data_IF_926637624108
#
_entry.id   IF_926637624108
#
_cell.length_a   1.000
_cell.length_b   1.000
_cell.length_c   1.000
_cell.angle_alpha   90.00
_cell.angle_beta   90.00
_cell.angle_gamma   90.00
#
_symmetry.space_group_name_H-M   'P 1'
#
loop_
_entity.id
_entity.type
_entity.pdbx_description
1 polymer ?
2 polymer ?
3 non-polymer ?
4 water ?
#
# COMPACT_ATOMS: atom_id res chain seq x y z
N UNK A 1 -14.06 9.32 4.24
CA UNK A 1 -14.33 10.75 4.19
C UNK A 1 -15.06 11.16 2.92
N UNK A 2 -15.41 12.44 2.82
CA UNK A 2 -16.15 12.89 1.63
C UNK A 2 -15.35 12.81 0.35
N UNK A 3 -14.03 12.72 0.43
CA UNK A 3 -13.18 12.69 -0.75
C UNK A 3 -12.73 11.29 -1.14
N UNK A 4 -12.97 10.29 -0.30
CA UNK A 4 -12.57 8.94 -0.63
C UNK A 4 -12.59 8.04 0.60
N UNK A 5 -12.17 6.81 0.39
CA UNK A 5 -12.25 5.80 1.43
C UNK A 5 -11.25 6.06 2.55
N UNK A 6 -11.65 5.77 3.78
CA UNK A 6 -10.79 5.76 4.95
C UNK A 6 -10.73 4.36 5.51
N UNK A 7 -9.54 3.92 5.89
CA UNK A 7 -9.39 2.57 6.42
C UNK A 7 -8.07 2.45 7.16
N UNK A 8 -7.92 1.32 7.85
CA UNK A 8 -6.76 1.05 8.68
C UNK A 8 -6.01 -0.12 8.07
N UNK A 9 -4.69 0.02 7.95
CA UNK A 9 -3.81 -1.03 7.47
C UNK A 9 -2.98 -1.52 8.65
N UNK A 10 -3.06 -2.81 8.96
CA UNK A 10 -2.34 -3.36 10.09
C UNK A 10 -1.36 -4.42 9.61
N UNK A 11 -0.08 -4.21 9.88
CA UNK A 11 0.97 -5.15 9.51
C UNK A 11 1.25 -6.08 10.68
N UNK A 12 1.43 -7.36 10.38
CA UNK A 12 1.70 -8.37 11.40
C UNK A 12 2.81 -9.26 10.90
N UNK A 13 3.90 -9.36 11.65
CA UNK A 13 4.95 -10.30 11.35
C UNK A 13 4.99 -11.31 12.49
N UNK A 14 4.93 -12.59 12.14
CA UNK A 14 4.86 -13.64 13.14
C UNK A 14 5.87 -14.73 12.82
N UNK A 15 6.32 -15.42 13.87
CA UNK A 15 7.18 -16.58 13.79
C UNK A 15 6.33 -17.80 14.11
N UNK A 16 6.18 -18.70 13.14
CA UNK A 16 5.45 -19.94 13.34
C UNK A 16 6.43 -21.08 13.53
N UNK A 17 6.21 -21.88 14.57
CA UNK A 17 7.06 -23.03 14.89
C UNK A 17 6.18 -24.23 15.18
N UNK A 18 6.04 -25.12 14.20
CA UNK A 18 5.13 -26.24 14.28
C UNK A 18 5.87 -27.54 14.52
N UNK A 19 5.10 -28.56 14.91
CA UNK A 19 5.65 -29.90 15.03
C UNK A 19 5.64 -30.59 13.67
N UNK A 20 6.44 -31.66 13.57
CA UNK A 20 6.50 -32.43 12.33
C UNK A 20 5.13 -32.92 11.90
N UNK A 21 4.32 -33.36 12.86
CA UNK A 21 3.07 -34.06 12.57
C UNK A 21 1.87 -33.12 12.49
N UNK A 22 2.08 -31.85 12.16
CA UNK A 22 0.96 -30.96 11.94
C UNK A 22 1.32 -29.98 10.85
N UNK A 23 0.33 -29.25 10.37
CA UNK A 23 0.56 -28.13 9.50
C UNK A 23 0.64 -26.82 10.26
N UNK A 24 0.93 -25.75 9.52
CA UNK A 24 0.86 -24.43 10.13
C UNK A 24 -0.58 -24.00 10.42
N UNK A 25 -1.56 -24.64 9.79
CA UNK A 25 -2.93 -24.38 10.17
C UNK A 25 -3.59 -23.26 9.39
N UNK A 26 -3.30 -23.17 8.10
CA UNK A 26 -3.98 -22.19 7.26
C UNK A 26 -4.05 -22.72 5.84
N UNK A 27 -4.95 -22.12 5.08
CA UNK A 27 -5.11 -22.43 3.67
C UNK A 27 -4.74 -21.17 2.90
N UNK A 28 -3.72 -21.28 2.05
CA UNK A 28 -3.25 -20.17 1.24
C UNK A 28 -3.95 -20.19 -0.09
N UNK A 29 -4.30 -19.01 -0.60
CA UNK A 29 -4.97 -18.96 -1.89
C UNK A 29 -4.53 -17.73 -2.66
N UNK A 30 -4.47 -17.87 -3.98
CA UNK A 30 -4.10 -16.77 -4.84
C UNK A 30 -5.32 -16.00 -5.31
N UNK A 31 -5.20 -14.68 -5.31
CA UNK A 31 -6.25 -13.80 -5.79
C UNK A 31 -6.15 -13.62 -7.30
N UNK A 39 2.71 -6.71 -14.04
CA UNK A 39 1.32 -6.53 -14.44
C UNK A 39 0.41 -6.26 -13.25
N UNK A 40 0.95 -6.42 -12.05
CA UNK A 40 0.19 -6.26 -10.80
C UNK A 40 0.88 -5.23 -9.92
N UNK A 41 0.13 -4.19 -9.54
CA UNK A 41 0.60 -3.20 -8.60
C UNK A 41 -0.20 -3.32 -7.32
N UNK A 42 0.43 -3.56 -6.17
CA UNK A 42 -0.34 -3.66 -4.92
C UNK A 42 -1.07 -2.37 -4.62
N UNK A 43 -2.28 -2.52 -4.10
CA UNK A 43 -3.13 -1.42 -3.70
C UNK A 43 -3.66 -1.72 -2.31
N UNK A 44 -4.13 -0.72 -1.58
CA UNK A 44 -4.67 -0.99 -0.24
C UNK A 44 -5.83 -1.98 -0.24
N UNK A 45 -6.68 -1.96 -1.26
CA UNK A 45 -7.79 -2.91 -1.35
C UNK A 45 -7.36 -4.24 -1.95
N UNK A 46 -6.10 -4.39 -2.33
CA UNK A 46 -5.58 -5.60 -2.98
C UNK A 46 -4.07 -5.59 -2.82
N UNK A 47 -3.55 -5.80 -1.61
CA UNK A 47 -2.12 -5.53 -1.35
C UNK A 47 -1.16 -6.61 -1.79
N UNK A 48 -1.63 -7.82 -2.13
CA UNK A 48 -0.73 -8.89 -2.51
C UNK A 48 -1.49 -9.96 -3.27
N UNK A 49 -0.74 -10.83 -3.96
CA UNK A 49 -1.37 -11.89 -4.74
C UNK A 49 -1.89 -13.06 -3.89
N UNK A 50 -1.26 -13.33 -2.75
CA UNK A 50 -1.65 -14.45 -1.90
C UNK A 50 -2.28 -13.97 -0.60
N UNK A 51 -3.30 -14.69 -0.14
CA UNK A 51 -3.97 -14.35 1.10
C UNK A 51 -4.38 -15.64 1.82
N UNK A 52 -4.70 -15.48 3.10
CA UNK A 52 -5.18 -16.58 3.93
C UNK A 52 -6.67 -16.75 3.73
N UNK A 53 -7.05 -17.80 3.01
CA UNK A 53 -8.47 -18.08 2.81
C UNK A 53 -9.14 -18.55 4.09
N UNK A 54 -8.41 -19.30 4.92
CA UNK A 54 -8.93 -19.75 6.19
C UNK A 54 -7.75 -19.96 7.11
N UNK A 55 -8.02 -19.89 8.41
CA UNK A 55 -7.01 -20.13 9.43
C UNK A 55 -7.66 -21.00 10.49
N UNK A 56 -7.07 -22.17 10.75
CA UNK A 56 -7.61 -23.10 11.74
C UNK A 56 -7.61 -22.46 13.11
N UNK A 57 -8.81 -22.28 13.68
CA UNK A 57 -8.89 -21.77 15.04
C UNK A 57 -8.14 -22.69 15.99
N UNK A 58 -7.23 -22.12 16.77
CA UNK A 58 -6.44 -22.87 17.71
C UNK A 58 -5.17 -23.49 17.15
N UNK A 59 -4.98 -23.45 15.82
CA UNK A 59 -3.79 -23.99 15.21
C UNK A 59 -2.61 -23.06 15.38
N UNK A 60 -1.47 -23.48 14.83
CA UNK A 60 -0.23 -22.73 15.02
C UNK A 60 -0.38 -21.30 14.52
N UNK A 61 -0.87 -21.13 13.29
CA UNK A 61 -0.99 -19.78 12.73
C UNK A 61 -1.95 -18.92 13.53
N UNK A 62 -3.09 -19.50 13.95
CA UNK A 62 -4.05 -18.75 14.76
C UNK A 62 -3.41 -18.28 16.06
N UNK A 63 -2.73 -19.18 16.77
CA UNK A 63 -2.15 -18.82 18.06
C UNK A 63 -1.10 -17.72 17.91
N UNK A 64 -0.47 -17.64 16.75
CA UNK A 64 0.53 -16.60 16.52
C UNK A 64 -0.08 -15.27 16.11
N UNK A 65 -1.32 -15.26 15.66
CA UNK A 65 -1.99 -14.00 15.35
C UNK A 65 -2.41 -13.83 13.91
N UNK A 66 -2.31 -14.89 13.11
CA UNK A 66 -2.74 -14.81 11.71
C UNK A 66 -4.24 -15.06 11.63
N UNK A 67 -4.88 -14.41 10.67
CA UNK A 67 -6.33 -14.46 10.57
C UNK A 67 -6.78 -14.56 9.13
N UNK A 68 -7.94 -15.18 8.93
CA UNK A 68 -8.57 -15.22 7.63
C UNK A 68 -8.61 -13.83 7.03
N UNK A 69 -8.20 -13.71 5.77
CA UNK A 69 -8.24 -12.44 5.06
C UNK A 69 -6.93 -11.69 5.04
N UNK A 70 -5.96 -12.10 5.86
CA UNK A 70 -4.63 -11.51 5.84
C UNK A 70 -3.95 -11.74 4.50
N UNK A 71 -3.29 -10.72 3.95
CA UNK A 71 -2.53 -10.85 2.71
C UNK A 71 -1.04 -11.04 3.01
N UNK A 72 -0.40 -11.92 2.25
CA UNK A 72 1.01 -12.24 2.51
C UNK A 72 1.93 -11.25 1.82
N UNK A 73 2.83 -10.65 2.60
CA UNK A 73 3.80 -9.68 2.09
C UNK A 73 5.19 -10.29 1.97
N UNK A 74 5.64 -11.03 2.99
CA UNK A 74 6.98 -11.61 3.01
C UNK A 74 6.94 -13.02 3.57
N UNK A 75 7.81 -13.88 3.04
CA UNK A 75 8.01 -15.23 3.57
C UNK A 75 9.50 -15.41 3.79
N UNK A 76 9.89 -15.62 5.04
CA UNK A 76 11.28 -15.93 5.41
C UNK A 76 12.27 -14.94 4.79
N UNK A 77 11.93 -13.66 4.82
CA UNK A 77 12.84 -12.63 4.34
C UNK A 77 12.77 -12.37 2.86
N UNK A 78 11.87 -13.01 2.14
CA UNK A 78 11.68 -12.79 0.71
C UNK A 78 10.32 -12.16 0.47
N UNK A 79 10.30 -11.08 -0.29
CA UNK A 79 9.03 -10.43 -0.58
C UNK A 79 8.22 -11.29 -1.54
N UNK A 80 6.93 -11.49 -1.24
CA UNK A 80 6.08 -12.33 -2.05
C UNK A 80 4.85 -11.59 -2.56
N UNK A 81 4.84 -10.26 -2.46
CA UNK A 81 3.67 -9.49 -2.88
C UNK A 81 3.26 -9.83 -4.31
N UNK A 82 4.23 -9.95 -5.22
CA UNK A 82 3.95 -10.19 -6.63
C UNK A 82 4.32 -11.61 -7.07
N UNK A 83 4.37 -12.56 -6.14
CA UNK A 83 4.85 -13.90 -6.45
C UNK A 83 3.66 -14.84 -6.59
N UNK A 84 3.76 -15.78 -7.54
CA UNK A 84 2.66 -16.68 -7.83
C UNK A 84 2.45 -17.71 -6.74
N UNK A 85 1.27 -18.33 -6.77
CA UNK A 85 0.84 -19.21 -5.69
C UNK A 85 1.80 -20.37 -5.49
N UNK A 86 2.14 -21.08 -6.58
CA UNK A 86 2.98 -22.26 -6.45
C UNK A 86 4.35 -21.90 -5.89
N UNK A 87 4.91 -20.78 -6.30
CA UNK A 87 6.23 -20.41 -5.80
C UNK A 87 6.19 -20.07 -4.32
N UNK A 88 5.14 -19.38 -3.87
CA UNK A 88 5.01 -19.07 -2.44
C UNK A 88 4.85 -20.35 -1.64
N UNK A 89 4.06 -21.31 -2.13
CA UNK A 89 3.93 -22.59 -1.45
C UNK A 89 5.29 -23.24 -1.25
N UNK A 90 6.11 -23.25 -2.31
CA UNK A 90 7.44 -23.87 -2.22
C UNK A 90 8.30 -23.15 -1.20
N UNK A 91 8.26 -21.81 -1.18
CA UNK A 91 9.04 -21.05 -0.21
C UNK A 91 8.63 -21.40 1.22
N UNK A 92 7.33 -21.57 1.47
CA UNK A 92 6.89 -21.94 2.81
C UNK A 92 7.37 -23.34 3.17
N UNK A 93 7.28 -24.28 2.24
CA UNK A 93 7.71 -25.65 2.54
C UNK A 93 9.21 -25.74 2.74
N UNK A 94 9.98 -24.88 2.07
CA UNK A 94 11.44 -24.90 2.23
C UNK A 94 11.86 -24.68 3.68
N UNK A 95 11.06 -23.93 4.44
CA UNK A 95 11.40 -23.67 5.82
C UNK A 95 11.10 -24.77 6.81
N UNK A 96 10.53 -25.88 6.35
CA UNK A 96 10.24 -27.00 7.23
C UNK A 96 9.24 -26.65 8.33
N UNK A 97 9.65 -26.80 9.58
CA UNK A 97 8.77 -26.54 10.71
C UNK A 97 8.77 -25.09 11.15
N UNK A 98 9.54 -24.24 10.47
CA UNK A 98 9.61 -22.83 10.83
C UNK A 98 9.12 -21.98 9.66
N UNK A 99 8.27 -21.01 9.96
CA UNK A 99 7.82 -20.04 8.94
C UNK A 99 7.77 -18.68 9.59
N UNK A 100 8.51 -17.72 9.04
CA UNK A 100 8.41 -16.34 9.46
C UNK A 100 7.73 -15.59 8.32
N UNK A 101 6.60 -14.95 8.61
CA UNK A 101 5.77 -14.37 7.57
C UNK A 101 5.30 -13.00 8.02
N UNK A 102 5.32 -12.05 7.09
CA UNK A 102 4.67 -10.76 7.29
C UNK A 102 3.38 -10.72 6.49
N UNK A 103 2.31 -10.32 7.14
CA UNK A 103 1.02 -10.18 6.48
C UNK A 103 0.51 -8.78 6.73
N UNK A 104 -0.54 -8.43 5.99
CA UNK A 104 -1.24 -7.18 6.20
C UNK A 104 -2.73 -7.47 6.21
N UNK A 105 -3.45 -6.85 7.13
CA UNK A 105 -4.90 -6.88 7.13
C UNK A 105 -5.42 -5.48 6.90
N UNK A 106 -6.52 -5.38 6.18
CA UNK A 106 -7.12 -4.10 5.82
C UNK A 106 -8.56 -4.08 6.34
N UNK A 107 -8.95 -2.95 6.95
CA UNK A 107 -10.27 -2.84 7.55
C UNK A 107 -10.72 -1.40 7.57
N UNK A 108 -12.04 -1.19 7.55
CA UNK A 108 -12.61 0.15 7.56
C UNK A 108 -13.14 0.55 8.92
N UNK B 1 0.76 -2.02 16.41
CA UNK B 1 0.54 -3.04 17.42
C UNK B 1 1.79 -3.85 17.71
N UNK B 2 1.70 -4.81 18.63
CA UNK B 2 2.91 -5.56 19.01
C UNK B 2 3.50 -6.37 17.87
N UNK B 3 2.73 -6.68 16.83
CA UNK B 3 3.22 -7.48 15.71
C UNK B 3 3.66 -6.65 14.51
N UNK B 4 3.47 -5.34 14.54
CA UNK B 4 3.84 -4.54 13.39
C UNK B 4 3.17 -3.19 13.40
N UNK B 5 3.55 -2.40 12.40
CA UNK B 5 3.07 -1.03 12.29
C UNK B 5 1.63 -0.99 11.78
N UNK B 6 0.85 -0.06 12.34
CA UNK B 6 -0.52 0.18 11.92
C UNK B 6 -0.61 1.58 11.31
N UNK B 7 -1.41 1.70 10.27
CA UNK B 7 -1.52 2.94 9.52
C UNK B 7 -2.98 3.33 9.32
N UNK B 8 -3.26 4.61 9.48
CA UNK B 8 -4.55 5.18 9.11
C UNK B 8 -4.40 5.76 7.71
N UNK B 9 -5.23 5.30 6.78
CA UNK B 9 -5.13 5.72 5.38
C UNK B 9 -6.39 6.49 5.03
N UNK B 10 -6.21 7.66 4.42
CA UNK B 10 -7.33 8.46 3.97
C UNK B 10 -7.12 8.80 2.50
N UNK B 11 -7.98 8.27 1.64
CA UNK B 11 -7.91 8.55 0.21
C UNK B 11 -8.73 9.79 -0.11
N UNK B 12 -8.21 10.63 -0.99
CA UNK B 12 -8.89 11.86 -1.41
C UNK B 12 -8.80 11.96 -2.92
N UNK B 13 -9.94 12.05 -3.61
CA UNK B 13 -9.93 12.37 -5.03
C UNK B 13 -10.60 13.73 -5.20
N UNK B 14 -9.92 14.64 -5.87
CA UNK B 14 -10.41 16.00 -6.02
C UNK B 14 -10.30 16.45 -7.47
N UNK B 15 -11.20 17.36 -7.85
CA UNK B 15 -11.16 18.03 -9.14
C UNK B 15 -10.68 19.46 -8.88
N UNK B 16 -9.51 19.79 -9.41
CA UNK B 16 -8.97 21.15 -9.29
C UNK B 16 -9.22 21.90 -10.59
N UNK B 17 -9.83 23.08 -10.47
CA UNK B 17 -10.06 23.95 -11.62
C UNK B 17 -9.48 25.31 -11.27
N UNK B 18 -8.47 25.74 -12.02
CA UNK B 18 -7.77 26.98 -11.71
C UNK B 18 -7.94 27.97 -12.84
N UNK B 19 -7.55 29.21 -12.58
CA UNK B 19 -7.50 30.22 -13.63
C UNK B 19 -6.14 30.19 -14.33
N UNK B 20 -6.11 30.79 -15.52
CA UNK B 20 -4.88 30.84 -16.29
C UNK B 20 -3.74 31.46 -15.49
N UNK B 21 -4.02 32.56 -14.77
CA UNK B 21 -2.99 33.34 -14.10
C UNK B 21 -2.68 32.88 -12.69
N UNK B 22 -2.89 31.60 -12.39
CA UNK B 22 -2.46 31.07 -11.11
C UNK B 22 -1.98 29.64 -11.32
N UNK B 23 -1.32 29.10 -10.31
CA UNK B 23 -1.02 27.69 -10.27
C UNK B 23 -2.07 26.92 -9.49
N UNK B 24 -1.91 25.60 -9.49
CA UNK B 24 -2.77 24.79 -8.63
C UNK B 24 -2.43 24.98 -7.15
N UNK B 25 -1.30 25.60 -6.85
CA UNK B 25 -1.01 25.93 -5.47
C UNK B 25 -0.37 24.80 -4.69
N UNK B 26 0.55 24.06 -5.29
CA UNK B 26 1.29 23.04 -4.56
C UNK B 26 2.65 22.84 -5.21
N UNK B 27 3.56 22.25 -4.44
CA UNK B 27 4.87 21.86 -4.95
C UNK B 27 4.95 20.34 -4.89
N UNK B 28 5.17 19.74 -6.05
CA UNK B 28 5.30 18.30 -6.17
C UNK B 28 6.77 17.91 -6.03
N UNK B 29 7.03 16.83 -5.29
CA UNK B 29 8.39 16.36 -5.09
C UNK B 29 8.46 14.84 -5.18
N UNK B 30 9.53 14.35 -5.80
CA UNK B 30 9.77 12.92 -5.83
C UNK B 30 10.48 12.46 -4.57
N UNK B 31 9.98 11.38 -3.97
CA UNK B 31 10.64 10.81 -2.81
C UNK B 31 11.84 9.96 -3.20
N UNK B 32 11.89 9.52 -4.45
CA UNK B 32 12.84 8.54 -4.95
C UNK B 32 12.82 8.63 -6.47
N UNK B 33 13.95 8.30 -7.09
CA UNK B 33 14.00 8.29 -8.54
C UNK B 33 13.36 7.03 -9.09
N UNK B 34 12.59 7.18 -10.17
CA UNK B 34 12.14 6.04 -10.94
C UNK B 34 13.27 5.54 -11.83
N UNK B 35 13.40 4.22 -11.94
CA UNK B 35 14.43 3.62 -12.77
C UNK B 35 13.85 2.43 -13.52
N UNK B 36 14.27 2.21 -14.77
CA UNK B 36 13.79 1.04 -15.52
C UNK B 36 14.28 -0.27 -14.94
N UNK B 37 15.27 -0.24 -14.06
CA UNK B 37 15.88 -1.48 -13.55
C UNK B 37 14.90 -2.24 -12.67
N UNK B 38 14.07 -1.52 -11.91
CA UNK B 38 13.24 -2.14 -10.88
C UNK B 38 12.02 -1.27 -10.67
N UNK B 39 10.84 -1.87 -10.75
CA UNK B 39 9.61 -1.11 -10.53
C UNK B 39 9.48 -0.73 -9.07
N UNK B 40 9.02 0.49 -8.83
CA UNK B 40 8.67 0.89 -7.48
C UNK B 40 7.55 0.00 -6.96
N UNK B 41 7.70 -0.48 -5.74
CA UNK B 41 6.66 -1.28 -5.11
C UNK B 41 6.11 -0.50 -3.93
N UNK B 42 4.86 -0.06 -3.97
CA UNK B 42 4.30 0.72 -2.87
C UNK B 42 4.10 -0.12 -1.62
N UNK B 43 4.20 0.55 -0.49
CA UNK B 43 3.91 0.01 0.83
C UNK B 43 2.96 0.97 1.54
N UNK B 44 2.33 0.53 2.64
CA UNK B 44 1.44 1.47 3.34
C UNK B 44 2.11 2.77 3.74
N UNK B 45 3.35 2.71 4.26
CA UNK B 45 4.07 3.91 4.68
C UNK B 45 4.61 4.73 3.53
N UNK B 46 4.83 4.11 2.38
CA UNK B 46 5.48 4.76 1.23
C UNK B 46 4.71 4.32 0.00
N UNK B 47 3.53 4.91 -0.24
CA UNK B 47 2.62 4.35 -1.25
C UNK B 47 2.77 4.88 -2.66
N UNK B 48 3.62 5.87 -2.90
CA UNK B 48 3.82 6.41 -4.24
C UNK B 48 5.13 7.18 -4.28
N UNK B 49 5.65 7.36 -5.50
CA UNK B 49 6.92 8.08 -5.67
C UNK B 49 6.78 9.58 -5.46
N UNK B 50 5.65 10.17 -5.85
CA UNK B 50 5.48 11.62 -5.79
C UNK B 50 4.59 12.02 -4.60
N UNK B 51 4.93 13.13 -3.97
CA UNK B 51 4.10 13.63 -2.88
C UNK B 51 4.06 15.16 -2.93
N UNK B 52 3.12 15.70 -2.17
CA UNK B 52 2.97 17.16 -2.04
C UNK B 52 3.95 17.66 -0.99
N UNK B 53 5.05 18.27 -1.44
CA UNK B 53 6.01 18.80 -0.49
C UNK B 53 5.43 19.99 0.27
N UNK B 54 4.60 20.80 -0.41
CA UNK B 54 3.92 21.92 0.23
C UNK B 54 2.63 22.19 -0.54
N UNK B 55 1.70 22.84 0.15
CA UNK B 55 0.42 23.24 -0.44
C UNK B 55 0.14 24.67 0.01
N UNK B 56 -0.13 25.55 -0.94
CA UNK B 56 -0.34 26.96 -0.64
C UNK B 56 -1.64 27.14 0.15
N UNK B 57 -1.54 27.67 1.36
CA UNK B 57 -2.73 27.99 2.13
C UNK B 57 -3.66 28.88 1.32
N UNK B 58 -4.91 28.47 1.21
CA UNK B 58 -5.89 29.25 0.48
C UNK B 58 -5.88 29.09 -1.03
N UNK B 59 -4.90 28.37 -1.59
CA UNK B 59 -4.84 28.14 -3.01
C UNK B 59 -5.83 27.07 -3.47
N UNK B 60 -5.75 26.77 -4.77
CA UNK B 60 -6.75 25.90 -5.39
C UNK B 60 -6.73 24.51 -4.74
N UNK B 61 -5.53 23.93 -4.61
CA UNK B 61 -5.41 22.59 -4.06
C UNK B 61 -5.84 22.56 -2.60
N UNK B 62 -5.42 23.56 -1.82
CA UNK B 62 -5.83 23.61 -0.42
C UNK B 62 -7.34 23.67 -0.29
N UNK B 63 -8.00 24.49 -1.10
CA UNK B 63 -9.45 24.63 -0.97
C UNK B 63 -10.16 23.33 -1.28
N UNK B 64 -9.57 22.49 -2.14
CA UNK B 64 -10.19 21.22 -2.47
C UNK B 64 -9.91 20.13 -1.45
N UNK B 65 -9.01 20.36 -0.50
CA UNK B 65 -8.73 19.40 0.55
C UNK B 65 -7.35 18.77 0.50
N UNK B 66 -6.51 19.14 -0.46
CA UNK B 66 -5.17 18.59 -0.53
C UNK B 66 -4.26 19.24 0.50
N UNK B 67 -3.31 18.46 1.01
CA UNK B 67 -2.46 18.90 2.11
C UNK B 67 -1.05 18.40 1.91
N UNK B 68 -0.11 19.16 2.46
CA UNK B 68 1.29 18.75 2.51
C UNK B 68 1.39 17.32 3.04
N UNK B 69 2.19 16.50 2.36
CA UNK B 69 2.42 15.13 2.76
C UNK B 69 1.60 14.12 2.00
N UNK B 70 0.53 14.54 1.33
CA UNK B 70 -0.29 13.62 0.54
C UNK B 70 0.55 12.98 -0.57
N UNK B 71 0.40 11.67 -0.76
CA UNK B 71 1.06 10.97 -1.86
C UNK B 71 0.15 10.91 -3.07
N UNK B 72 0.73 11.08 -4.25
CA UNK B 72 -0.04 11.13 -5.49
C UNK B 72 -0.20 9.74 -6.08
N UNK B 73 -1.46 9.28 -6.20
CA UNK B 73 -1.77 7.95 -6.71
C UNK B 73 -2.16 7.99 -8.19
N UNK B 74 -3.01 8.94 -8.57
CA UNK B 74 -3.51 9.05 -9.93
C UNK B 74 -3.55 10.51 -10.35
N UNK B 75 -3.33 10.73 -11.64
CA UNK B 75 -3.47 12.03 -12.28
C UNK B 75 -4.32 11.85 -13.53
N UNK B 76 -5.50 12.46 -13.54
CA UNK B 76 -6.37 12.46 -14.73
C UNK B 76 -6.59 11.05 -15.27
N UNK B 77 -6.84 10.09 -14.38
CA UNK B 77 -7.18 8.74 -14.80
C UNK B 77 -6.00 7.83 -15.08
N UNK B 78 -4.78 8.32 -14.86
CA UNK B 78 -3.57 7.55 -15.08
C UNK B 78 -2.89 7.31 -13.74
N UNK B 79 -2.55 6.05 -13.47
CA UNK B 79 -1.87 5.75 -12.23
C UNK B 79 -0.44 6.27 -12.27
N UNK B 80 -0.03 6.97 -11.20
CA UNK B 80 1.32 7.53 -11.16
C UNK B 80 2.12 7.03 -9.95
N UNK B 81 1.65 5.96 -9.31
CA UNK B 81 2.35 5.43 -8.13
C UNK B 81 3.82 5.17 -8.42
N UNK B 82 4.12 4.60 -9.58
CA UNK B 82 5.45 4.12 -9.91
C UNK B 82 6.18 5.04 -10.87
N UNK B 83 5.67 6.26 -11.11
CA UNK B 83 6.11 7.12 -12.20
C UNK B 83 7.06 8.19 -11.68
N UNK B 84 8.08 8.50 -12.49
CA UNK B 84 9.08 9.49 -12.14
C UNK B 84 8.56 10.91 -12.17
N UNK B 85 9.37 11.82 -11.62
CA UNK B 85 8.91 13.16 -11.30
C UNK B 85 8.62 13.97 -12.57
N UNK B 86 9.57 14.00 -13.50
CA UNK B 86 9.37 14.79 -14.72
C UNK B 86 8.15 14.31 -15.49
N UNK B 87 7.90 12.99 -15.49
CA UNK B 87 6.75 12.48 -16.23
C UNK B 87 5.44 12.89 -15.56
N UNK B 88 5.37 12.87 -14.22
CA UNK B 88 4.14 13.27 -13.56
C UNK B 88 3.88 14.76 -13.74
N UNK B 89 4.93 15.58 -13.64
CA UNK B 89 4.77 17.01 -13.92
C UNK B 89 4.17 17.22 -15.30
N UNK B 90 4.72 16.52 -16.31
CA UNK B 90 4.20 16.63 -17.67
C UNK B 90 2.73 16.23 -17.73
N UNK B 91 2.35 15.16 -17.05
CA UNK B 91 0.95 14.72 -17.09
C UNK B 91 0.03 15.78 -16.48
N UNK B 92 0.49 16.44 -15.41
CA UNK B 92 -0.30 17.51 -14.80
C UNK B 92 -0.42 18.70 -15.75
N UNK B 93 0.69 19.07 -16.41
CA UNK B 93 0.65 20.21 -17.32
C UNK B 93 -0.23 19.95 -18.54
N UNK B 94 -0.33 18.69 -18.98
CA UNK B 94 -1.17 18.37 -20.13
C UNK B 94 -2.63 18.74 -19.88
N UNK B 95 -3.06 18.73 -18.62
CA UNK B 95 -4.44 19.07 -18.30
C UNK B 95 -4.77 20.55 -18.30
N UNK B 96 -3.77 21.43 -18.37
CA UNK B 96 -4.07 22.85 -18.40
C UNK B 96 -4.65 23.34 -17.09
N UNK B 97 -5.83 23.93 -17.12
CA UNK B 97 -6.41 24.50 -15.91
C UNK B 97 -7.23 23.49 -15.13
N UNK B 98 -7.30 22.26 -15.59
CA UNK B 98 -8.06 21.21 -14.90
C UNK B 98 -7.09 20.12 -14.47
N UNK B 99 -7.21 19.69 -13.22
CA UNK B 99 -6.43 18.56 -12.71
C UNK B 99 -7.33 17.72 -11.82
N UNK B 100 -7.50 16.46 -12.18
CA UNK B 100 -8.17 15.51 -11.30
C UNK B 100 -7.10 14.58 -10.73
N UNK B 101 -6.99 14.52 -9.42
CA UNK B 101 -5.97 13.70 -8.79
C UNK B 101 -6.57 12.92 -7.63
N UNK B 102 -6.10 11.71 -7.47
CA UNK B 102 -6.31 10.93 -6.26
C UNK B 102 -5.03 10.94 -5.46
N UNK B 103 -5.14 11.25 -4.17
CA UNK B 103 -4.01 11.19 -3.26
C UNK B 103 -4.37 10.30 -2.08
N UNK B 104 -3.36 9.96 -1.30
CA UNK B 104 -3.55 9.25 -0.04
C UNK B 104 -2.77 9.97 1.05
N UNK B 105 -3.41 10.15 2.20
CA UNK B 105 -2.75 10.65 3.39
C UNK B 105 -2.52 9.46 4.31
N UNK B 106 -1.26 9.24 4.70
CA UNK B 106 -0.89 8.13 5.56
C UNK B 106 -0.44 8.68 6.90
N UNK B 107 -0.98 8.12 7.97
CA UNK B 107 -0.57 8.47 9.32
C UNK B 107 -0.38 7.19 10.12
N UNK B 108 0.74 7.08 10.81
CA UNK B 108 0.94 5.93 11.69
C UNK B 108 -0.08 6.00 12.82
N UNK B 109 -0.77 4.89 13.04
CA UNK B 109 -1.85 4.85 14.03
C UNK B 109 -1.26 5.02 15.43
N UNK B 110 -1.93 5.76 16.31
CA UNK B 110 -1.46 5.89 17.69
C UNK B 110 -1.47 4.54 18.40
N UNK B 111 -0.52 4.38 19.33
CA UNK B 111 -0.44 3.14 20.09
C UNK B 111 -1.70 2.92 20.90
N UNK B 112 -2.13 1.67 21.00
CA UNK B 112 -3.34 1.32 21.73
C UNK B 112 -3.30 -0.13 22.21
N UNK C 1 -4.26 -24.09 -1.09
CA UNK C 1 -3.30 -25.08 -0.61
C UNK C 1 -3.22 -25.04 0.91
N UNK C 2 -3.54 -26.15 1.54
CA UNK C 2 -3.44 -26.27 3.00
C UNK C 2 -1.98 -26.45 3.40
N UNK C 3 -1.54 -25.64 4.35
CA UNK C 3 -0.15 -25.66 4.79
C UNK C 3 -0.04 -25.84 6.30
N UNK D 1 8.83 20.65 -7.94
CA UNK D 1 8.29 21.49 -9.01
C UNK D 1 7.01 22.19 -8.56
N UNK D 2 7.01 23.51 -8.66
CA UNK D 2 5.82 24.28 -8.30
C UNK D 2 4.80 24.22 -9.44
N UNK D 3 3.59 23.80 -9.12
CA UNK D 3 2.52 23.66 -10.11
C UNK D 3 1.29 24.47 -9.74
X LIG E 1 -5.45 -25.73 -1.95
X LIG E 1 -6.10 -23.41 -1.84
X LIG E 1 -7.50 -23.70 -3.94
X LIG E 1 -9.75 -24.40 -6.63
X LIG E 1 -9.93 -24.36 -8.14
X LIG E 1 -8.86 -24.52 -9.04
X LIG E 1 -9.11 -24.46 -10.40
X LIG E 1 -10.40 -24.23 -10.87
X LIG E 1 -10.73 -24.16 -12.37
X LIG E 1 -11.46 -24.07 -9.97
X LIG E 1 -5.10 -24.59 -2.13
X LIG E 1 -7.52 -23.74 -2.40
X LIG E 1 -11.21 -24.13 -8.62
X LIG E 1 -8.61 -24.26 -4.67
X LIG E 1 -8.60 -24.21 -6.05
X LIG E 1 -6.56 -23.24 -4.53
X LIG E 1 -11.92 -23.83 -12.73
X LIG E 1 -9.87 -24.41 -13.22
X LIG F 1 10.74 21.84 -8.02
X LIG F 1 10.34 20.52 -6.01
X LIG F 1 12.49 19.52 -6.97
X LIG F 1 12.72 16.81 -9.37
X LIG F 1 13.39 16.28 -10.64
X LIG F 1 13.28 14.92 -10.91
X LIG F 1 13.84 14.38 -12.04
X LIG F 1 14.53 15.20 -12.92
X LIG F 1 15.16 14.57 -14.18
X LIG F 1 14.65 16.56 -12.66
X LIG F 1 10.18 20.88 -7.55
X LIG F 1 11.69 19.82 -5.69
X LIG F 1 14.07 17.11 -11.51
X LIG F 1 12.15 18.36 -7.77
X LIG F 1 12.83 18.05 -8.93
X LIG F 1 13.38 20.26 -7.30
X LIG F 1 15.93 15.27 -14.94
X LIG F 1 14.92 13.39 -14.46
#
# INVERSE_FOLDING_TARGET
GPLGSDYIIKEKTVLLQKKDSEGFGFVLRGAKAQTPIEEFTPTPAFPALQYLESVDEGGVAWRAGLRMGDFLIEVNGQNVVKVGHRQVVNMIRQGGNTLMVKVVMVTRHPDM
GPLGSDYIIKEKTVLLQKKDSEGFGFVLRGAKAQTPIEEFTPTPAFPALQYLESVDEGGVAWRAGLRMGDFLIEVNGQNVVKVGHRQVVNMIRQGGNTLMVKVVMVTRHPDM
TRL
TRL
PWQ O3 C15 C17 C18 C19 C20 C21 C22 C23 C24 C14 C16 C25 N7 N8 O4 O5 O6
PWQ O3 C15 C17 C18 C19 C20 C21 C22 C23 C24 C14 C16 C25 N7 N8 O4 O5 O6
#
